data_IF_023679937479
#
_entry.id   IF_023679937479
#
_cell.length_a   1.000
_cell.length_b   1.000
_cell.length_c   1.000
_cell.angle_alpha   90.00
_cell.angle_beta   90.00
_cell.angle_gamma   90.00
#
_symmetry.space_group_name_H-M   'P 1'
#
loop_
_entity.id
_entity.type
_entity.pdbx_description
1 polymer ?
#
# COMPACT_ATOMS: atom_id res chain seq x y z
N UNK A 1 39.12 -29.08 13.68
CA UNK A 1 39.90 -29.71 14.48
C UNK A 1 41.64 -30.57 13.30
N UNK A 2 40.66 -31.71 12.35
CA UNK A 2 41.67 -31.86 11.46
C UNK A 2 42.81 -31.38 10.51
N UNK A 3 42.29 -30.08 10.48
CA UNK A 3 42.64 -29.60 9.16
C UNK A 3 43.62 -28.63 9.47
N UNK A 4 43.56 -28.80 10.81
CA UNK A 4 44.66 -27.36 11.40
C UNK A 4 46.28 -28.50 11.95
N UNK A 5 45.82 -29.97 12.72
CA UNK A 5 46.86 -31.40 12.39
C UNK A 5 47.65 -31.33 11.17
N UNK A 6 46.65 -31.39 9.99
CA UNK A 6 47.29 -31.57 8.74
C UNK A 6 48.05 -30.63 8.28
N UNK A 7 48.61 -29.10 9.06
CA UNK A 7 48.86 -28.13 8.25
C UNK A 7 50.05 -27.91 9.48
N UNK A 8 49.91 -28.94 10.71
CA UNK A 8 51.44 -28.88 11.66
C UNK A 8 52.22 -29.98 11.58
N UNK A 9 51.27 -30.92 11.12
CA UNK A 9 52.39 -32.75 10.46
C UNK A 9 53.28 -32.17 9.49
N UNK A 10 54.35 -32.94 9.55
CA UNK A 10 55.39 -33.03 9.37
C UNK A 10 56.10 -34.26 8.26
N UNK A 11 55.56 -35.67 8.86
CA UNK A 11 55.51 -36.43 8.47
C UNK A 11 54.44 -37.25 7.11
N UNK A 12 55.54 -37.65 6.46
CA UNK A 12 54.61 -38.08 5.40
C UNK A 12 53.09 -38.91 5.14
N UNK A 13 53.46 -40.22 6.21
CA UNK A 13 52.79 -41.22 6.08
C UNK A 13 51.62 -40.91 7.48
N UNK A 14 51.54 -39.95 8.31
CA UNK A 14 50.74 -39.15 9.39
C UNK A 14 49.89 -38.42 8.68
N UNK A 15 50.47 -37.57 7.46
CA UNK A 15 49.96 -36.72 6.62
C UNK A 15 48.86 -37.03 5.76
N UNK A 16 49.16 -38.34 5.12
CA UNK A 16 48.14 -38.85 4.23
C UNK A 16 47.26 -39.59 4.85
N UNK A 17 47.34 -40.36 6.38
CA UNK A 17 46.55 -40.68 6.88
C UNK A 17 45.46 -39.74 7.15
N UNK A 18 45.70 -38.71 7.73
CA UNK A 18 45.06 -37.60 8.53
C UNK A 18 44.57 -36.77 6.89
N UNK A 19 45.21 -36.69 5.64
CA UNK A 19 44.18 -36.19 4.63
C UNK A 19 42.82 -37.30 4.03
N UNK A 20 43.18 -38.62 4.73
CA UNK A 20 42.60 -39.39 4.37
C UNK A 20 41.00 -39.34 5.03
N UNK A 21 41.08 -39.20 6.53
CA UNK A 21 40.05 -39.17 7.51
C UNK A 21 39.43 -37.47 7.17
N UNK A 22 40.30 -36.64 6.61
CA UNK A 22 39.45 -35.30 6.61
C UNK A 22 38.78 -34.94 5.58
N UNK A 23 39.02 -36.11 4.62
CA UNK A 23 38.49 -36.02 3.07
C UNK A 23 36.98 -37.24 3.26
N UNK A 24 37.08 -38.53 3.78
CA UNK A 24 35.87 -39.04 4.57
C UNK A 24 34.74 -38.01 5.91
N UNK A 25 35.88 -37.33 6.33
CA UNK A 25 34.71 -36.38 7.74
C UNK A 25 33.86 -34.81 6.24
N UNK A 26 34.89 -34.72 5.67
CA UNK A 26 34.35 -33.73 4.52
C UNK A 26 33.18 -34.06 3.39
N UNK A 27 33.56 -35.56 3.47
CA UNK A 27 32.01 -36.09 2.41
C UNK A 27 30.98 -36.42 3.34
N UNK A 28 31.38 -36.71 4.62
CA UNK A 28 30.12 -37.02 5.64
C UNK A 28 29.17 -35.31 5.54
N UNK A 29 30.10 -34.46 6.19
CA UNK A 29 29.52 -33.08 6.62
C UNK A 29 28.82 -32.74 5.02
N UNK A 30 29.41 -32.97 3.94
CA UNK A 30 28.56 -32.40 2.69
C UNK A 30 27.19 -33.21 2.44
N UNK A 31 27.40 -34.49 2.81
CA UNK A 31 26.10 -35.38 2.88
C UNK A 31 25.18 -35.12 3.78
N UNK A 32 25.53 -34.88 5.47
CA UNK A 32 24.34 -34.07 6.22
C UNK A 32 23.96 -32.91 6.19
N UNK A 33 24.70 -32.13 5.49
CA UNK A 33 24.36 -30.39 5.14
C UNK A 33 23.08 -30.80 3.82
N UNK A 34 23.27 -31.18 2.19
CA UNK A 34 22.63 -31.89 1.90
C UNK A 34 21.13 -32.50 2.40
N UNK A 35 21.49 -33.25 3.49
CA UNK A 35 20.29 -34.24 4.13
C UNK A 35 18.91 -32.57 4.52
N UNK A 36 19.91 -32.21 5.13
CA UNK A 36 19.28 -30.94 6.53
C UNK A 36 18.77 -29.98 5.42
N UNK A 37 19.36 -29.61 4.34
CA UNK A 37 18.71 -28.50 3.37
C UNK A 37 17.46 -29.52 2.59
N UNK A 38 17.58 -30.53 2.73
CA UNK A 38 15.98 -31.36 1.99
C UNK A 38 15.42 -31.33 2.99
N UNK A 39 15.74 -31.68 3.97
CA UNK A 39 14.74 -31.61 5.04
C UNK A 39 13.85 -30.36 5.50
N UNK A 40 14.56 -29.63 5.46
CA UNK A 40 14.40 -27.72 5.04
C UNK A 40 13.09 -27.75 4.32
N UNK A 41 13.52 -28.03 3.01
CA UNK A 41 12.26 -27.95 1.89
C UNK A 41 11.34 -28.79 2.14
N UNK A 42 11.22 -29.96 2.84
CA UNK A 42 10.26 -30.76 2.76
C UNK A 42 9.31 -30.52 3.57
N UNK A 43 10.05 -29.88 4.79
CA UNK A 43 9.11 -29.05 6.00
C UNK A 43 8.66 -28.37 5.33
N UNK A 44 8.81 -27.05 4.69
CA UNK A 44 8.50 -25.80 4.09
C UNK A 44 7.30 -26.52 2.96
N UNK A 45 7.51 -27.59 2.39
CA UNK A 45 6.20 -27.77 1.42
C UNK A 45 5.28 -28.22 2.08
N UNK A 46 5.32 -29.39 3.16
CA UNK A 46 4.63 -29.51 3.74
C UNK A 46 3.62 -28.40 4.50
N UNK A 47 4.10 -27.19 5.32
CA UNK A 47 3.86 -26.50 5.94
C UNK A 47 2.74 -25.61 4.56
N UNK A 48 3.53 -25.33 3.66
CA UNK A 48 2.96 -24.71 2.55
C UNK A 48 1.00 -25.51 1.97
N UNK A 49 1.70 -27.23 2.30
CA UNK A 49 -0.06 -27.84 1.66
C UNK A 49 -1.08 -27.89 2.91
N UNK A 50 -0.30 -27.53 4.27
CA UNK A 50 -0.77 -27.53 5.18
C UNK A 50 -2.15 -26.03 5.17
N UNK A 51 -1.18 -24.67 4.86
CA UNK A 51 -1.33 -23.84 4.85
C UNK A 51 -2.56 -23.85 3.85
N UNK A 52 -2.49 -24.22 2.58
CA UNK A 52 -3.30 -24.28 1.44
C UNK A 52 -4.85 -25.32 1.56
N UNK A 53 -4.78 -26.32 2.44
CA UNK A 53 -5.99 -26.74 3.23
C UNK A 53 -6.48 -26.41 4.04
N UNK A 54 -6.01 -24.92 5.21
CA UNK A 54 -6.77 -24.26 5.97
C UNK A 54 -6.99 -23.19 4.98
N UNK A 55 -6.94 -22.90 4.10
CA UNK A 55 -7.02 -22.08 3.29
C UNK A 55 -6.21 -20.00 4.06
N UNK A 56 -5.10 -20.55 4.52
CA UNK A 56 -4.39 -19.34 4.56
C UNK A 56 -3.59 -19.05 3.86
N UNK A 57 -4.00 -17.80 2.35
CA UNK A 57 -3.57 -17.71 1.76
C UNK A 57 -2.05 -16.71 1.91
N UNK A 58 -1.77 -16.55 3.48
CA UNK A 58 -0.67 -15.18 3.70
C UNK A 58 0.43 -16.24 4.27
N UNK A 59 0.57 -16.81 4.73
CA UNK A 59 1.62 -18.44 5.05
C UNK A 59 1.63 -18.99 4.07
N UNK A 60 0.99 -19.55 2.98
CA UNK A 60 1.35 -20.52 1.99
C UNK A 60 1.91 -19.73 0.92
N UNK A 61 1.73 -17.91 0.40
CA UNK A 61 1.75 -16.65 -0.29
C UNK A 61 4.14 -17.17 0.33
N UNK A 62 3.73 -16.59 2.17
CA UNK A 62 5.17 -16.52 2.21
C UNK A 62 6.28 -17.45 2.42
N UNK A 63 5.69 -18.52 2.52
CA UNK A 63 6.04 -19.93 1.97
C UNK A 63 6.59 -20.14 0.64
N UNK A 64 5.76 -20.05 -0.58
CA UNK A 64 6.15 -20.04 -1.82
C UNK A 64 6.98 -19.15 -1.94
N UNK A 65 7.26 -17.96 -1.39
CA UNK A 65 8.23 -16.75 -1.79
C UNK A 65 9.55 -17.19 -1.17
N UNK A 66 9.53 -17.93 0.15
CA UNK A 66 10.94 -18.43 0.18
C UNK A 66 11.40 -19.53 -0.43
N UNK A 67 11.02 -20.43 -0.66
CA UNK A 67 11.47 -21.57 -1.79
C UNK A 67 11.04 -20.84 -3.12
N UNK A 68 11.16 -19.81 -3.49
CA UNK A 68 10.66 -19.33 -4.81
C UNK A 68 12.44 -19.35 -5.04
N UNK A 69 13.50 -18.89 -3.82
CA UNK A 69 14.58 -18.24 -4.19
C UNK A 69 14.77 -16.58 -4.47
N UNK A 70 13.58 -16.17 -4.60
CA UNK A 70 13.27 -14.07 -4.46
C UNK A 70 14.29 -13.77 -3.81
N UNK A 71 15.15 -13.63 -4.01
CA UNK A 71 16.29 -12.81 -2.29
C UNK A 71 15.84 -11.01 -2.54
N UNK A 72 15.58 -11.12 -0.79
CA UNK A 72 15.06 -9.81 -1.21
C UNK A 72 16.11 -8.53 -1.63
N UNK A 73 15.81 -7.86 -2.68
CA UNK A 73 16.59 -6.78 -3.32
C UNK A 73 17.62 -5.84 -2.29
N UNK A 74 18.65 -6.02 -1.78
CA UNK A 74 19.71 -4.90 -1.15
C UNK A 74 19.21 -3.58 -1.48
N UNK A 75 18.89 -3.12 -0.30
CA UNK A 75 18.88 -1.15 -0.40
C UNK A 75 19.71 -0.91 -0.85
N UNK A 76 19.46 -0.28 -2.37
CA UNK A 76 20.50 0.64 -3.29
C UNK A 76 20.28 2.23 -2.33
N UNK A 77 21.21 2.84 -2.57
CA UNK A 77 21.83 3.80 -2.54
C UNK A 77 20.89 5.02 -3.74
N UNK A 78 20.05 5.84 -3.21
CA UNK A 78 19.10 6.88 -4.05
C UNK A 78 20.42 7.71 -4.99
N UNK A 79 20.12 7.12 -6.00
CA UNK A 79 20.83 8.21 -7.09
C UNK A 79 20.40 9.77 -7.41
N UNK A 80 21.37 10.98 -7.43
CA UNK A 80 21.09 12.24 -7.98
C UNK A 80 20.40 11.99 -8.99
N UNK A 81 20.29 13.11 -9.40
CA UNK A 81 19.50 13.86 -10.82
C UNK A 81 20.53 13.42 -12.02
N UNK A 82 22.04 13.54 -11.77
CA UNK A 82 23.10 13.16 -12.33
C UNK A 82 23.72 11.53 -12.35
N UNK A 83 22.58 10.72 -11.45
CA UNK A 83 23.17 9.19 -11.90
C UNK A 83 23.55 8.68 -11.01
N UNK A 84 24.81 9.50 -9.85
CA UNK A 84 25.41 9.02 -8.88
C UNK A 84 25.01 8.77 -7.59
N UNK A 85 25.31 7.72 -7.17
CA UNK A 85 24.36 7.02 -6.10
C UNK A 85 25.42 8.14 -4.58
N UNK A 86 24.02 8.54 -3.73
CA UNK A 86 24.15 9.17 -2.52
C UNK A 86 24.37 8.68 -1.10
N UNK A 87 25.44 8.55 -0.73
CA UNK A 87 26.19 8.12 0.15
C UNK A 87 25.48 8.54 1.63
N UNK A 88 25.52 9.80 1.99
CA UNK A 88 25.16 10.12 3.41
C UNK A 88 23.25 10.24 3.22
N UNK A 89 22.91 10.14 4.35
CA UNK A 89 21.55 9.51 4.46
C UNK A 89 20.51 10.66 4.50
N UNK A 90 20.95 12.18 5.22
CA UNK A 90 20.35 12.89 5.61
C UNK A 90 20.24 13.26 4.08
N UNK A 91 21.04 13.42 2.94
CA UNK A 91 21.44 13.77 1.38
C UNK A 91 19.59 12.72 0.87
N UNK A 92 20.13 11.58 0.82
CA UNK A 92 19.09 11.05 0.39
C UNK A 92 17.79 10.91 0.94
N UNK A 93 17.45 11.53 2.52
CA UNK A 93 16.28 12.07 2.66
C UNK A 93 15.77 13.04 1.93
N UNK A 94 16.35 13.95 2.12
CA UNK A 94 16.63 15.32 1.76
C UNK A 94 16.24 15.57 -0.33
N UNK A 95 16.47 14.48 -0.80
CA UNK A 95 15.94 14.12 -2.07
C UNK A 95 15.25 13.45 -2.60
N UNK A 96 14.61 12.57 -1.98
CA UNK A 96 13.47 12.19 -1.51
C UNK A 96 12.27 12.61 -0.95
N UNK A 97 12.62 13.71 -0.22
CA UNK A 97 11.66 14.69 0.14
C UNK A 97 11.46 15.81 -1.10
N UNK A 98 12.42 16.09 -1.38
CA UNK A 98 12.06 17.05 -3.20
C UNK A 98 11.64 16.60 -3.77
N UNK A 99 12.03 15.34 -4.43
CA UNK A 99 10.93 14.30 -5.06
C UNK A 99 9.35 14.73 -5.22
N UNK A 100 9.27 14.16 -3.59
CA UNK A 100 7.87 13.84 -3.14
C UNK A 100 7.26 15.14 -3.43
N UNK A 101 7.67 16.34 -2.67
CA UNK A 101 7.53 18.10 -2.95
C UNK A 101 6.69 18.20 -4.38
N UNK A 102 7.85 18.05 -5.25
CA UNK A 102 7.54 18.51 -6.38
C UNK A 102 6.50 17.52 -7.19
N UNK A 103 6.37 16.13 -6.53
CA UNK A 103 5.15 14.85 -7.31
C UNK A 103 4.10 15.48 -7.07
N UNK A 104 3.67 16.03 -5.83
CA UNK A 104 2.50 16.57 -5.07
C UNK A 104 2.04 17.77 -4.83
N UNK A 105 2.85 18.70 -5.80
CA UNK A 105 2.62 20.30 -5.96
C UNK A 105 2.68 20.36 -7.36
N UNK A 106 2.49 19.56 -8.19
CA UNK A 106 2.96 19.56 -9.64
C UNK A 106 2.00 20.78 -10.36
N UNK A 107 2.53 21.96 -10.81
CA UNK A 107 1.68 22.78 -11.57
C UNK A 107 0.37 22.56 -12.25
N UNK A 108 -0.69 23.08 -12.15
CA UNK A 108 -2.27 22.93 -12.86
C UNK A 108 -1.96 23.06 -14.29
N UNK A 109 -2.61 21.57 -14.94
CA UNK A 109 -2.84 21.73 -16.58
C UNK A 109 -2.86 23.49 -17.06
N UNK A 110 -2.61 23.22 -18.65
CA UNK A 110 -2.60 25.00 -19.11
C UNK A 110 -4.15 24.57 -19.34
N UNK A 111 -5.13 23.47 -19.55
CA UNK A 111 -6.44 23.56 -20.37
C UNK A 111 -7.05 22.63 -19.01
N UNK A 112 -7.77 23.43 -17.76
CA UNK A 112 -8.90 23.24 -17.52
C UNK A 112 -9.93 21.96 -18.06
N UNK A 113 -10.28 20.50 -17.38
CA UNK A 113 -11.77 20.56 -18.02
C UNK A 113 -12.81 21.34 -17.62
N UNK A 114 -13.45 21.18 -18.36
CA UNK A 114 -15.24 21.97 -18.35
C UNK A 114 -15.90 21.19 -17.38
N UNK A 115 -16.32 21.59 -16.29
CA UNK A 115 -17.41 20.74 -15.85
C UNK A 115 -18.47 21.39 -16.42
N UNK A 116 -19.65 20.80 -16.23
CA UNK A 116 -20.93 21.22 -16.14
C UNK A 116 -21.39 22.34 -15.15
N UNK A 117 -21.49 23.40 -15.44
CA UNK A 117 -22.27 24.51 -14.36
C UNK A 117 -23.18 23.68 -13.41
N UNK A 118 -24.36 22.87 -14.05
CA UNK A 118 -25.84 22.61 -13.58
C UNK A 118 -25.11 21.03 -12.72
N UNK A 119 -24.77 21.90 -11.35
CA UNK A 119 -25.14 20.78 -10.28
C UNK A 119 -26.21 19.66 -10.64
N UNK A 120 -25.59 18.45 -10.35
CA UNK A 120 -26.88 17.47 -10.27
C UNK A 120 -27.64 17.24 -9.30
N UNK A 121 -28.57 16.73 -8.96
CA UNK A 121 -29.57 17.09 -8.03
C UNK A 121 -28.88 16.45 -6.32
N UNK A 122 -28.58 17.70 -5.44
CA UNK A 122 -27.71 17.26 -3.83
C UNK A 122 -28.18 15.88 -3.72
N UNK A 123 -26.80 15.39 -2.91
CA UNK A 123 -26.95 13.96 -2.69
C UNK A 123 -27.79 13.89 -1.28
N UNK A 124 -28.92 13.22 -1.54
CA UNK A 124 -29.68 12.64 0.18
C UNK A 124 -28.75 12.05 1.13
N UNK A 125 -27.88 13.08 1.41
CA UNK A 125 -27.13 12.20 2.42
C UNK A 125 -27.04 12.76 3.96
N UNK A 126 -26.56 12.60 4.81
CA UNK A 126 -26.23 13.21 6.19
C UNK A 126 -25.27 13.66 6.74
N UNK A 127 -26.00 15.14 6.78
CA UNK A 127 -24.75 16.21 7.27
C UNK A 127 -24.77 16.54 8.33
N UNK A 128 -25.67 16.15 9.68
CA UNK A 128 -25.25 16.13 10.88
C UNK A 128 -24.07 15.77 11.52
N UNK A 129 -23.77 16.78 12.50
CA UNK A 129 -22.69 15.74 13.33
C UNK A 129 -22.85 14.54 13.22
N UNK A 130 -21.36 13.92 13.46
CA UNK A 130 -21.28 12.27 13.22
C UNK A 130 -21.83 11.85 14.73
N UNK A 131 -22.93 10.48 14.94
CA UNK A 131 -23.82 9.82 15.62
C UNK A 131 -22.17 9.33 16.84
N UNK A 132 -22.48 9.23 17.73
CA UNK A 132 -21.49 8.22 18.78
C UNK A 132 -21.38 6.55 17.79
N UNK A 133 -22.84 6.21 17.48
CA UNK A 133 -23.06 4.73 16.70
C UNK A 133 -22.11 4.63 14.92
N UNK A 134 -21.69 5.87 15.16
CA UNK A 134 -21.26 5.74 13.22
C UNK A 134 -19.73 5.87 13.87
N UNK A 135 -19.42 6.50 14.88
CA UNK A 135 -17.51 6.83 15.32
C UNK A 135 -17.48 5.08 15.89
N UNK A 136 -18.30 5.05 16.71
CA UNK A 136 -17.90 3.19 16.83
C UNK A 136 -17.78 2.27 15.49
N UNK A 137 -18.88 2.23 14.66
CA UNK A 137 -18.78 1.80 13.36
C UNK A 137 -17.87 1.66 12.71
N UNK A 138 -17.52 3.21 12.45
CA UNK A 138 -15.90 3.72 11.68
C UNK A 138 -14.42 2.50 12.66
N UNK A 139 -14.49 3.00 13.93
CA UNK A 139 -13.19 2.26 14.93
C UNK A 139 -13.29 0.43 14.58
N UNK A 140 -14.48 -0.09 14.18
CA UNK A 140 -14.57 -1.14 13.89
C UNK A 140 -14.71 -2.09 12.91
N UNK A 141 -14.20 -0.68 11.25
CA UNK A 141 -13.90 -0.98 10.06
C UNK A 141 -13.39 -1.07 9.75
N UNK A 142 -12.52 0.48 10.70
CA UNK A 142 -10.79 -0.11 10.15
C UNK A 142 -9.96 -0.99 10.60
N UNK A 143 -8.92 -1.53 9.52
CA UNK A 143 -8.12 -2.89 9.90
C UNK A 143 -6.69 -2.71 10.76
N UNK A 144 -6.93 -3.39 12.00
CA UNK A 144 -6.06 -3.51 12.86
C UNK A 144 -4.75 -3.87 11.98
N UNK A 145 -3.12 -3.92 12.68
CA UNK A 145 -2.41 -4.62 12.18
C UNK A 145 -1.49 -3.45 11.68
N UNK A 146 -1.89 -2.16 11.36
CA UNK A 146 -1.17 -0.99 10.94
C UNK A 146 -0.56 0.25 11.80
N UNK A 147 0.60 0.35 11.22
CA UNK A 147 1.56 1.21 11.94
C UNK A 147 0.68 2.98 11.98
N UNK A 148 0.99 3.08 13.48
CA UNK A 148 0.54 4.10 14.01
C UNK A 148 1.30 5.60 12.77
N UNK A 149 0.48 6.71 13.06
CA UNK A 149 0.61 7.85 12.40
C UNK A 149 1.82 9.36 13.59
N UNK A 150 1.95 10.33 13.11
CA UNK A 150 2.56 10.88 13.91
C UNK A 150 1.83 11.23 15.56
N UNK A 151 0.68 10.62 15.41
CA UNK A 151 0.13 10.64 16.95
C UNK A 151 0.49 9.53 17.78
N UNK A 152 1.52 8.54 16.87
CA UNK A 152 1.84 7.40 18.06
C UNK A 152 0.88 6.21 18.47
N UNK A 153 -0.48 6.36 18.21
CA UNK A 153 -1.75 5.85 18.43
C UNK A 153 -2.04 4.59 17.70
N UNK A 154 -1.99 2.98 17.82
CA UNK A 154 -2.09 2.17 16.69
C UNK A 154 -3.59 1.98 17.02
N UNK A 155 -4.48 1.66 16.11
CA UNK A 155 -5.62 1.01 15.70
C UNK A 155 -5.96 0.01 17.60
N UNK A 156 -5.14 -0.70 17.47
CA UNK A 156 -4.91 -1.74 18.22
C UNK A 156 -5.54 -1.59 19.61
N UNK A 157 -5.02 0.21 20.04
CA UNK A 157 -4.98 0.41 21.41
C UNK A 157 -6.25 1.23 21.84
N UNK A 158 -6.88 1.70 20.35
CA UNK A 158 -8.05 2.45 20.33
C UNK A 158 -9.65 1.20 20.27
N UNK A 159 -9.20 -0.03 19.83
CA UNK A 159 -9.73 -0.91 20.12
C UNK A 159 -10.06 -1.52 21.14
N UNK A 160 -9.17 -1.58 22.03
CA UNK A 160 -9.11 -2.28 23.33
C UNK A 160 -10.00 -1.82 24.18
N UNK A 161 -10.13 -0.25 24.29
CA UNK A 161 -11.72 0.19 25.22
C UNK A 161 -12.22 0.71 24.30
N UNK A 162 -13.14 0.27 23.38
CA UNK A 162 -14.13 1.12 22.39
C UNK A 162 -14.90 2.30 23.28
N UNK A 163 -15.81 1.67 24.63
CA UNK A 163 -16.26 2.91 25.43
C UNK A 163 -15.80 3.97 25.84
N UNK A 164 -14.72 3.80 26.17
CA UNK A 164 -13.74 5.24 26.45
C UNK A 164 -13.18 5.92 25.20
N UNK A 165 -13.16 5.41 24.36
CA UNK A 165 -12.35 5.99 23.26
C UNK A 165 -13.31 6.46 22.31
N UNK A 166 -14.95 5.92 22.21
CA UNK A 166 -15.68 6.58 21.59
C UNK A 166 -16.22 7.63 22.52
N UNK A 167 -16.49 7.55 23.60
CA UNK A 167 -16.85 8.84 24.67
C UNK A 167 -15.65 10.13 24.27
N UNK A 168 -14.24 9.83 24.31
CA UNK A 168 -13.80 10.72 23.91
C UNK A 168 -13.11 11.26 22.51
N UNK A 169 -13.77 10.70 21.46
CA UNK A 169 -13.40 10.92 19.93
C UNK A 169 -14.90 11.32 19.81
N UNK A 170 -16.30 11.13 19.84
CA UNK A 170 -17.33 11.79 19.52
C UNK A 170 -17.40 13.42 19.51
N UNK A 171 -17.21 13.76 20.96
CA UNK A 171 -17.24 15.13 20.62
C UNK A 171 -16.05 15.88 20.19
N UNK A 172 -15.14 15.92 20.18
CA UNK A 172 -14.20 16.18 19.32
C UNK A 172 -14.59 16.16 17.97
N UNK A 173 -14.83 14.92 17.00
CA UNK A 173 -15.64 14.77 15.41
C UNK A 173 -16.17 15.69 15.48
N UNK A 174 -17.21 15.71 16.54
CA UNK A 174 -18.69 16.46 16.40
C UNK A 174 -18.13 18.16 16.39
N UNK A 175 -17.37 18.35 16.99
CA UNK A 175 -16.56 20.18 17.23
C UNK A 175 -15.83 20.85 15.91
N UNK A 176 -15.02 19.47 15.24
CA UNK A 176 -14.45 19.55 14.53
C UNK A 176 -15.27 19.61 13.19
N UNK A 177 -16.47 18.28 13.19
CA UNK A 177 -17.62 19.02 12.06
C UNK A 177 -18.34 20.27 12.23
N UNK A 178 -18.59 20.47 13.40
CA UNK A 178 -19.19 22.17 13.37
C UNK A 178 -18.36 23.09 12.96
N UNK A 179 -17.18 22.91 13.34
CA UNK A 179 -16.16 24.20 12.61
C UNK A 179 -15.47 23.92 11.82
N UNK A 180 -16.02 22.99 10.50
CA UNK A 180 -15.66 22.67 9.38
C UNK A 180 -13.71 23.31 9.32
N UNK A 181 -13.72 22.32 10.26
CA UNK A 181 -11.67 22.49 9.99
C UNK A 181 -11.49 21.54 11.00
N UNK A 182 -10.32 20.99 10.36
CA UNK A 182 -9.58 20.11 11.08
C UNK A 182 -7.70 20.45 11.47
N UNK A 183 -7.84 19.86 12.98
CA UNK A 183 -6.87 19.88 13.50
C UNK A 183 -5.31 20.30 12.46
N UNK A 184 -4.67 21.14 13.23
CA UNK A 184 -3.41 21.42 12.38
C UNK A 184 -2.62 19.88 12.69
N UNK A 185 -2.50 19.53 13.53
CA UNK A 185 -1.80 18.41 13.97
C UNK A 185 -2.27 16.73 12.74
N UNK A 186 -3.63 16.87 12.26
CA UNK A 186 -3.94 15.80 11.48
C UNK A 186 -3.46 16.41 10.32
N UNK A 187 -3.07 17.37 10.16
CA UNK A 187 -2.52 17.81 8.36
C UNK A 187 -0.94 17.25 8.15
N UNK A 188 -0.40 16.86 9.14
CA UNK A 188 1.05 16.27 9.46
C UNK A 188 0.87 14.91 9.33
N UNK A 189 1.89 14.44 8.72
CA UNK A 189 1.49 12.74 7.92
C UNK A 189 3.52 12.40 8.04
N UNK A 190 4.12 10.87 8.58
CA UNK A 190 4.95 10.28 8.04
C UNK A 190 4.69 10.12 6.96
N UNK A 191 6.16 10.23 5.39
CA UNK A 191 6.03 9.99 4.13
C UNK A 191 7.21 8.61 4.69
N UNK A 192 6.64 7.66 4.39
CA UNK A 192 7.48 6.11 3.83
C UNK A 192 6.97 5.92 2.71
N UNK A 193 8.63 5.07 2.09
CA UNK A 193 8.87 4.92 1.03
C UNK A 193 8.74 3.17 0.93
N UNK A 194 7.82 3.01 -0.11
CA UNK A 194 7.89 1.42 -0.67
C UNK A 194 8.34 1.06 -1.87
N UNK A 195 9.26 0.49 -1.77
CA UNK A 195 9.97 -0.15 -3.34
C UNK A 195 8.77 -1.06 -4.14
N UNK A 196 9.11 0.09 -5.29
CA UNK A 196 8.24 -0.36 -6.51
C UNK A 196 8.90 -1.55 -7.50
N UNK A 197 8.94 -2.14 -8.32
CA UNK A 197 9.94 -2.73 -9.48
C UNK A 197 10.80 -1.78 -10.22
N UNK A 198 11.57 -2.62 -10.68
CA UNK A 198 12.90 -1.66 -11.10
C UNK A 198 14.02 -0.87 -10.26
N UNK A 199 14.98 -0.31 -10.68
CA UNK A 199 16.14 0.14 -10.48
C UNK A 199 15.47 1.07 -9.01
N UNK A 200 15.90 0.33 -7.65
CA UNK A 200 16.00 1.01 -6.12
C UNK A 200 16.68 2.38 -6.08
N UNK A 201 17.55 2.45 -6.99
CA UNK A 201 18.28 3.90 -7.20
C UNK A 201 17.89 5.09 -7.73
N UNK A 202 16.63 4.96 -8.41
CA UNK A 202 15.68 5.62 -8.31
C UNK A 202 14.86 6.38 -7.81
N UNK A 203 14.60 7.53 -7.49
CA UNK A 203 13.12 8.22 -6.67
C UNK A 203 12.11 7.91 -7.18
N UNK A 204 11.90 7.90 -8.41
CA UNK A 204 10.90 7.22 -9.16
C UNK A 204 10.18 5.80 -9.16
N UNK A 205 10.90 5.12 -8.97
CA UNK A 205 10.84 3.82 -8.16
C UNK A 205 10.19 3.22 -6.65
N UNK A 206 10.31 4.46 -6.11
CA UNK A 206 9.61 3.94 -5.11
C UNK A 206 8.07 4.57 -4.87
N UNK A 207 7.30 4.11 -3.67
CA UNK A 207 5.87 4.41 -3.68
C UNK A 207 6.35 5.19 -2.56
N UNK A 208 5.84 6.56 -2.30
CA UNK A 208 5.41 7.24 -1.15
C UNK A 208 4.03 6.72 -0.32
N UNK A 209 3.98 6.60 0.63
CA UNK A 209 2.61 6.55 1.88
C UNK A 209 3.05 7.13 2.73
N UNK A 210 1.35 8.04 3.35
CA UNK A 210 2.08 8.92 4.10
C UNK A 210 0.82 8.37 5.18
N UNK A 211 1.25 8.18 6.23
CA UNK A 211 1.12 7.48 6.91
C UNK A 211 0.33 8.73 8.42
N UNK A 212 -1.00 8.89 7.94
CA UNK A 212 -1.99 9.95 8.96
C UNK A 212 -2.31 9.56 10.00
N UNK A 213 -2.97 10.60 10.83
CA UNK A 213 -3.05 10.32 12.50
C UNK A 213 -4.46 9.22 11.98
N UNK A 214 -4.84 8.63 13.59
CA UNK A 214 -5.83 7.80 13.38
C UNK A 214 -7.35 8.31 13.62
N UNK A 215 -7.69 9.25 14.57
CA UNK A 215 -8.80 9.83 14.06
C UNK A 215 -8.77 10.86 13.00
N UNK A 216 -7.99 11.46 12.08
CA UNK A 216 -8.12 11.67 10.95
C UNK A 216 -8.48 10.44 9.67
N UNK A 217 -8.49 9.41 9.86
CA UNK A 217 -8.76 8.10 9.15
C UNK A 217 -10.18 7.74 9.84
N UNK A 218 -9.92 8.14 10.88
CA UNK A 218 -11.92 7.69 11.47
C UNK A 218 -12.56 8.45 11.05
N UNK A 219 -12.57 9.76 11.17
CA UNK A 219 -13.37 11.23 10.39
C UNK A 219 -13.48 10.45 8.85
N UNK A 220 -12.25 10.39 8.28
CA UNK A 220 -12.12 10.32 6.62
C UNK A 220 -13.03 8.78 6.35
N UNK A 221 -13.37 7.79 7.51
CA UNK A 221 -14.06 6.82 6.98
C UNK A 221 -15.44 6.57 7.15
N UNK A 222 -15.92 7.74 8.37
CA UNK A 222 -17.45 7.82 8.54
C UNK A 222 -17.75 9.06 7.50
N UNK A 223 -16.77 10.07 6.90
CA UNK A 223 -17.27 10.55 5.70
C UNK A 223 -17.28 9.36 3.98
N UNK A 224 -17.01 8.82 4.15
CA UNK A 224 -16.90 7.88 3.08
C UNK A 224 -17.65 7.00 3.10
N UNK A 225 -18.07 6.54 4.47
CA UNK A 225 -19.73 5.70 4.73
C UNK A 225 -20.75 6.26 4.40
N UNK A 226 -20.90 7.56 4.67
CA UNK A 226 -22.01 8.32 4.30
C UNK A 226 -22.04 8.95 2.85
N UNK A 227 -21.09 8.88 2.12
CA UNK A 227 -20.99 9.61 0.48
C UNK A 227 -21.27 8.21 -0.26
N UNK A 228 -20.62 7.04 -0.06
CA UNK A 228 -20.41 5.98 -0.94
C UNK A 228 -21.80 5.53 -1.93
N UNK A 229 -22.36 5.16 -0.79
CA UNK A 229 -23.89 4.51 -1.39
C UNK A 229 -24.70 5.14 -2.23
N UNK A 230 -24.75 6.86 -1.64
CA UNK A 230 -25.06 7.90 -2.59
C UNK A 230 -24.60 8.12 -3.98
N UNK A 231 -23.60 8.24 -4.05
CA UNK A 231 -22.59 8.45 -4.89
C UNK A 231 -22.21 6.86 -6.32
N UNK A 232 -22.92 5.81 -5.17
CA UNK A 232 -22.54 4.86 -6.01
C UNK A 232 -23.48 4.55 -7.54
N UNK A 233 -24.77 5.33 -6.69
CA UNK A 233 -25.91 5.32 -8.03
C UNK A 233 -25.95 5.93 -9.02
N UNK A 234 -24.80 7.11 -8.55
CA UNK A 234 -24.61 8.34 -9.64
C UNK A 234 -23.51 7.79 -10.54
N UNK A 235 -22.34 6.84 -10.04
CA UNK A 235 -21.49 6.44 -11.01
C UNK A 235 -21.62 5.57 -12.33
N UNK A 236 -20.99 6.00 -13.59
CA UNK A 236 -20.89 4.61 -14.61
C UNK A 236 -21.06 3.07 -14.37
N UNK A 237 -22.13 2.29 -14.67
CA UNK A 237 -21.76 0.79 -14.30
C UNK A 237 -20.21 0.51 -15.11
N UNK A 238 -20.06 0.73 -15.78
CA UNK A 238 -18.43 0.51 -16.68
C UNK A 238 -17.24 0.69 -15.06
N UNK A 239 -17.60 1.43 -14.66
CA UNK A 239 -16.60 1.86 -13.40
C UNK A 239 -16.59 0.44 -12.28
N UNK A 240 -16.07 0.12 -12.00
CA UNK A 240 -15.63 -0.94 -10.76
C UNK A 240 -14.45 -0.62 -9.78
N UNK A 241 -13.58 0.18 -10.48
CA UNK A 241 -12.24 0.66 -9.42
C UNK A 241 -12.86 0.95 -7.89
N UNK A 242 -12.52 0.51 -7.31
CA UNK A 242 -12.58 0.71 -5.49
C UNK A 242 -14.15 0.86 -5.22
N UNK A 243 -15.19 0.22 -5.98
CA UNK A 243 -16.36 -0.25 -6.18
C UNK A 243 -16.91 -1.54 -4.88
N UNK A 244 -17.80 -1.01 -3.97
CA UNK A 244 -18.19 -2.31 -3.28
C UNK A 244 -19.16 -3.38 -4.31
N UNK A 245 -18.68 -4.24 -4.17
CA UNK A 245 -19.30 -5.58 -4.90
C UNK A 245 -19.24 -5.61 -6.50
N UNK A 246 -17.91 -5.13 -7.08
CA UNK A 246 -17.06 -4.98 -8.29
C UNK A 246 -15.81 -5.46 -7.92
N UNK A 247 -15.38 -6.43 -8.99
CA UNK A 247 -14.32 -7.22 -8.58
C UNK A 247 -13.46 -7.16 -10.14
N UNK A 248 -12.35 -6.93 -10.09
CA UNK A 248 -11.26 -7.46 -11.35
C UNK A 248 -11.71 -8.44 -11.94
N UNK A 249 -12.28 -9.57 -11.78
CA UNK A 249 -12.57 -10.79 -12.26
C UNK A 249 -13.97 -10.24 -13.26
N UNK A 250 -14.86 -9.72 -12.53
CA UNK A 250 -15.74 -9.50 -13.43
C UNK A 250 -16.16 -8.58 -14.50
N UNK A 251 -14.65 -7.62 -14.66
CA UNK A 251 -14.50 -6.96 -15.98
C UNK A 251 -13.37 -7.75 -16.81
N UNK A 252 -12.76 -8.85 -16.36
CA UNK A 252 -12.18 -9.46 -16.80
C UNK A 252 -12.72 -10.50 -17.96
N UNK A 253 -14.18 -10.87 -17.15
CA UNK A 253 -15.08 -11.31 -17.75
C UNK A 253 -15.96 -11.05 -19.00
N UNK A 254 -16.38 -9.90 -18.33
CA UNK A 254 -16.66 -9.02 -19.66
C UNK A 254 -15.77 -8.84 -20.78
N UNK A 255 -14.42 -8.43 -20.56
CA UNK A 255 -13.57 -8.03 -21.27
C UNK A 255 -13.94 -9.21 -22.89
N UNK A 256 -13.25 -10.58 -21.91
CA UNK A 256 -13.72 -11.97 -22.67
C UNK A 256 -15.06 -12.01 -23.12
N UNK A 257 -15.97 -12.04 -22.87
CA UNK A 257 -17.06 -11.91 -23.54
C UNK A 257 -17.27 -10.85 -24.70
N UNK A 258 -17.06 -9.60 -24.46
CA UNK A 258 -16.67 -8.97 -26.03
C UNK A 258 -16.00 -9.29 -27.02
N UNK A 259 -15.15 -9.72 -26.76
CA UNK A 259 -13.61 -10.05 -27.61
C UNK A 259 -14.12 -11.33 -28.35
N UNK A 260 -15.05 -12.29 -27.03
CA UNK A 260 -15.47 -13.77 -28.15
C UNK A 260 -16.45 -13.66 -28.89
N UNK A 261 -17.95 -12.84 -28.78
CA UNK A 261 -19.00 -12.85 -29.48
C UNK A 261 -18.37 -11.13 -30.22
N UNK A 262 -16.98 -10.39 -30.85
CA UNK A 262 -17.18 -9.72 -31.74
C UNK A 262 -16.20 -10.32 -32.89
N UNK A 263 -15.25 -11.41 -32.05
CA UNK A 263 -14.26 -11.67 -32.95
C UNK A 263 -14.52 -13.10 -33.85
N UNK A 264 -15.30 -14.07 -32.68
CA UNK A 264 -16.03 -15.67 -33.21
C UNK A 264 -17.43 -15.66 -33.41
N UNK A 265 -17.88 -14.55 -33.31
CA UNK A 265 -19.92 -14.75 -33.92
C UNK A 265 -19.47 -13.52 -35.27
N UNK A 266 -19.22 -12.70 -34.86
CA UNK A 266 -19.67 -11.52 -35.54
C UNK A 266 -18.27 -11.57 -36.66
N UNK A 267 -17.27 -11.76 -36.83
CA UNK A 267 -16.46 -12.01 -37.48
C UNK A 267 -15.89 -10.33 -37.75
N UNK A 268 -15.71 -9.52 -36.37
CA UNK A 268 -15.52 -8.43 -37.06
C UNK A 268 -14.00 -7.97 -36.48
N UNK A 269 -13.52 -6.95 -36.96
CA UNK A 269 -12.34 -6.77 -36.31
C UNK A 269 -12.51 -5.67 -35.35
N UNK A 270 -11.57 -6.47 -33.78
CA UNK A 270 -11.64 -5.97 -32.56
C UNK A 270 -10.37 -5.23 -32.39
N UNK A 271 -10.14 -3.65 -31.95
CA UNK A 271 -9.02 -3.38 -31.79
C UNK A 271 -9.50 -2.91 -29.71
N UNK A 272 -8.63 -3.08 -29.15
CA UNK A 272 -8.62 -2.80 -27.76
C UNK A 272 -7.47 -1.84 -27.16
N UNK A 273 -7.57 -0.77 -26.36
CA UNK A 273 -6.69 0.80 -26.29
C UNK A 273 -6.49 0.75 -24.77
N UNK A 274 -5.50 0.05 -24.34
CA UNK A 274 -5.27 0.39 -22.82
C UNK A 274 -4.71 1.42 -22.47
N UNK A 275 -5.09 2.62 -21.68
CA UNK A 275 -4.66 3.67 -21.14
C UNK A 275 -4.43 3.57 -19.78
N UNK A 276 -2.95 3.75 -19.41
CA UNK A 276 -2.62 3.43 -18.19
C UNK A 276 -1.85 5.35 -17.51
N UNK A 277 -2.23 5.81 -16.70
CA UNK A 277 -1.93 6.78 -16.00
C UNK A 277 -0.82 6.93 -15.02
N UNK A 278 0.20 7.74 -15.20
CA UNK A 278 1.40 7.60 -14.57
C UNK A 278 1.35 8.28 -13.26
N UNK A 279 1.19 8.15 -12.18
CA UNK A 279 0.91 8.30 -10.88
C UNK A 279 -0.40 8.83 -10.77
N UNK A 280 -1.34 8.64 -10.78
CA UNK A 280 -3.06 9.35 -11.09
C UNK A 280 -2.89 10.09 -9.72
N UNK A 281 -2.95 9.43 -8.54
CA UNK A 281 -3.13 10.22 -7.04
C UNK A 281 -2.40 11.15 -7.00
N UNK A 282 -0.68 10.98 -7.91
CA UNK A 282 0.09 12.29 -6.89
C UNK A 282 -0.05 13.84 -7.96
N UNK A 283 -0.74 13.42 -9.09
CA UNK A 283 -0.79 14.64 -10.08
C UNK A 283 -2.45 15.03 -10.73
N UNK A 284 -3.35 14.76 -9.64
CA UNK A 284 -4.61 15.27 -10.06
C UNK A 284 -4.84 16.72 -9.66
N UNK A 285 -5.35 17.81 -10.40
CA UNK A 285 -5.31 18.81 -9.65
C UNK A 285 -6.79 18.93 -8.26
N UNK A 286 -6.04 19.52 -7.46
CA UNK A 286 -7.40 19.33 -6.18
C UNK A 286 -8.23 20.08 -6.61
N UNK A 287 -8.00 21.58 -7.52
CA UNK A 287 -9.20 22.26 -7.71
C UNK A 287 -10.44 21.69 -8.59
N UNK A 288 -9.89 21.02 -9.82
CA UNK A 288 -11.06 19.75 -10.39
C UNK A 288 -11.33 18.51 -9.61
N UNK A 289 -11.30 18.43 -9.01
CA UNK A 289 -11.69 17.64 -7.81
C UNK A 289 -12.69 18.23 -6.98
N UNK A 290 -12.54 19.26 -6.26
CA UNK A 290 -13.74 20.18 -5.20
C UNK A 290 -15.04 20.25 -6.21
N UNK A 291 -15.17 20.85 -7.62
CA UNK A 291 -15.58 21.31 -8.77
C UNK A 291 -16.19 19.83 -9.01
N UNK A 292 -15.78 19.13 -9.31
CA UNK A 292 -16.25 17.19 -9.65
C UNK A 292 -17.28 16.74 -8.71
N UNK A 293 -16.69 17.10 -7.16
CA UNK A 293 -17.54 16.41 -6.26
C UNK A 293 -19.03 17.62 -5.75
N UNK A 294 -18.65 18.90 -5.97
CA UNK A 294 -19.95 19.86 -6.18
C UNK A 294 -20.80 19.61 -7.53
N UNK A 295 -20.34 19.14 -8.58
CA UNK A 295 -20.65 18.93 -9.83
C UNK A 295 -22.05 17.39 -9.26
N UNK A 296 -21.30 16.26 -8.22
CA UNK A 296 -21.69 15.16 -8.19
C UNK A 296 -23.24 15.50 -7.00
N UNK A 297 -23.43 16.96 -6.48
CA UNK A 297 -24.21 17.38 -5.62
C UNK A 297 -24.07 16.89 -4.30
N UNK A 298 -22.25 16.73 -4.12
CA UNK A 298 -21.97 16.10 -2.54
C UNK A 298 -21.70 17.79 -1.63
N UNK A 299 -22.74 17.78 -0.75
CA UNK A 299 -22.42 18.62 -0.04
C UNK A 299 -21.43 19.45 0.73
N UNK A 300 -21.43 21.29 0.63
CA UNK A 300 -20.02 21.69 1.20
C UNK A 300 -19.67 21.61 2.39
N UNK A 301 -20.42 20.85 3.33
CA UNK A 301 -19.67 20.47 5.16
C UNK A 301 -18.49 19.42 4.22
N UNK A 302 -18.63 18.16 3.34
CA UNK A 302 -17.81 17.65 3.22
C UNK A 302 -16.84 17.70 2.39
N UNK A 303 -16.85 18.72 1.52
CA UNK A 303 -15.91 19.55 0.69
C UNK A 303 -15.19 19.97 1.77
N UNK A 304 -15.92 21.00 2.38
CA UNK A 304 -14.79 21.97 3.34
C UNK A 304 -13.97 21.21 4.66
N UNK A 305 -14.39 20.13 4.92
CA UNK A 305 -13.62 19.08 5.81
C UNK A 305 -12.52 18.33 4.94
N UNK A 306 -12.66 17.92 3.87
CA UNK A 306 -11.67 16.99 3.28
C UNK A 306 -10.78 18.34 2.53
N UNK A 307 -11.11 19.55 1.92
CA UNK A 307 -10.29 20.33 1.73
C UNK A 307 -9.25 20.64 3.18
N UNK A 308 -10.14 20.82 3.94
CA UNK A 308 -9.39 21.29 5.51
C UNK A 308 -8.60 20.25 6.11
N UNK A 309 -8.60 19.31 5.65
CA UNK A 309 -7.85 17.53 5.87
C UNK A 309 -6.85 17.06 4.26
N UNK A 310 -6.51 18.34 3.46
CA UNK A 310 -5.34 18.13 2.22
C UNK A 310 -4.55 18.75 2.42
N UNK A 311 -3.37 18.19 3.06
CA UNK A 311 -2.30 18.50 3.50
C UNK A 311 -1.49 19.10 2.43
N UNK A 312 -1.09 20.80 2.64
CA UNK A 312 0.18 20.89 1.77
C UNK A 312 0.98 20.18 2.13
N UNK A 313 1.79 19.29 1.80
CA UNK A 313 2.59 18.88 1.77
C UNK A 313 3.71 19.00 2.56
N UNK A 314 3.98 19.57 3.71
CA UNK A 314 4.93 19.82 4.91
C UNK A 314 5.74 18.97 4.54
N UNK A 315 6.65 18.11 3.67
CA UNK A 315 8.14 16.96 4.69
C UNK A 315 9.11 17.82 5.33
N UNK A 316 8.94 17.67 6.54
CA UNK A 316 10.03 17.67 7.31
C UNK A 316 10.95 16.18 7.44
#
# INVERSE_FOLDING_TARGET
MVKKKIIQCKDGQEKETLNSTYTALDKEVKKNARKDKRQFYDNLATEAEKAAGKSDLTTLYQITKSLSGKRSTQAKHIKNRQGNPITKEERQIKESADHVKVLLNRPPPATRPEIPTTARTQLQVNTNPPTRAEVLNAIKTLKAGKTAGPDGIPLEAIKEDLETTEDMLTPLLQKVWKEGKVPTDWRKGYLLKLPKKGDLGLCKNWRGIMLLSTPSKILSRIILERINDALDTQLRPEQAGFRKGKSCTDQIATLRIIITEQSMECHSNLYLNFIDFEKAFDSVDREVIWKLLEYYGVPQIFINLTQSSTTTAHVM
#
